data_IF_630337280774
#
_entry.id   IF_630337280774
#
_cell.length_a   1.000
_cell.length_b   1.000
_cell.length_c   1.000
_cell.angle_alpha   90.00
_cell.angle_beta   90.00
_cell.angle_gamma   90.00
#
_symmetry.space_group_name_H-M   'P 1'
#
loop_
_entity.id
_entity.type
_entity.pdbx_description
1 polymer ?
#
# COMPACT_ATOMS: atom_id res chain seq x y z
N UNK A 1 9.92 -20.01 -20.98
CA UNK A 1 9.00 -19.07 -19.58
C UNK A 1 9.26 -17.74 -20.38
N UNK A 2 8.15 -17.20 -21.24
CA UNK A 2 8.39 -15.72 -20.97
C UNK A 2 8.19 -14.62 -19.85
N UNK A 3 9.03 -13.62 -20.03
CA UNK A 3 9.27 -12.83 -18.68
C UNK A 3 8.29 -11.91 -18.51
N UNK A 4 7.74 -12.13 -17.38
CA UNK A 4 6.87 -11.47 -16.44
C UNK A 4 6.77 -9.71 -16.18
N UNK A 5 6.25 -9.20 -16.81
CA UNK A 5 6.38 -7.92 -16.68
C UNK A 5 6.45 -7.32 -15.27
N UNK A 6 7.38 -6.06 -15.32
CA UNK A 6 7.65 -5.55 -14.22
C UNK A 6 6.59 -5.30 -13.27
N UNK A 7 5.42 -4.74 -13.76
CA UNK A 7 3.95 -4.37 -12.82
C UNK A 7 3.47 -5.56 -12.47
N UNK A 8 3.65 -6.87 -13.28
CA UNK A 8 2.89 -8.03 -12.60
C UNK A 8 3.68 -8.59 -11.37
N UNK A 9 4.70 -8.53 -11.52
CA UNK A 9 5.89 -9.14 -10.58
C UNK A 9 6.02 -7.99 -8.99
N UNK A 10 5.93 -7.02 -9.44
CA UNK A 10 5.57 -5.42 -8.14
C UNK A 10 4.10 -6.13 -7.97
N UNK A 11 2.90 -6.24 -8.34
CA UNK A 11 1.85 -6.46 -7.96
C UNK A 11 2.13 -7.88 -7.60
N UNK A 12 2.43 -8.79 -7.58
CA UNK A 12 2.82 -10.19 -6.92
C UNK A 12 3.56 -10.44 -5.62
N UNK A 13 4.62 -8.91 -5.44
CA UNK A 13 5.37 -9.08 -4.17
C UNK A 13 4.30 -8.19 -3.37
N UNK A 14 3.53 -7.33 -3.74
CA UNK A 14 2.71 -6.56 -2.95
C UNK A 14 1.24 -7.54 -1.79
N UNK A 15 1.04 -8.25 -3.21
CA UNK A 15 0.38 -9.46 -2.53
C UNK A 15 0.69 -9.87 -1.63
N UNK A 16 2.05 -10.56 -1.77
CA UNK A 16 2.57 -11.46 -1.10
C UNK A 16 3.18 -11.09 0.57
N UNK A 17 3.04 -9.64 0.24
CA UNK A 17 3.55 -9.10 1.36
C UNK A 17 2.19 -8.41 2.32
N UNK A 18 0.92 -8.41 1.93
CA UNK A 18 -0.44 -8.38 2.04
C UNK A 18 -0.61 -9.73 2.67
N UNK A 19 -0.82 -10.83 2.20
CA UNK A 19 -0.60 -12.09 3.06
C UNK A 19 -0.13 -12.88 3.98
N UNK A 20 1.40 -12.40 4.49
CA UNK A 20 2.46 -12.09 5.60
C UNK A 20 1.68 -11.04 6.44
N UNK A 21 1.30 -9.90 6.12
CA UNK A 21 0.67 -9.07 7.16
C UNK A 21 -0.39 -9.73 8.27
N UNK A 22 -0.98 -11.15 7.66
CA UNK A 22 -2.16 -11.50 8.38
C UNK A 22 -1.92 -12.65 8.96
N UNK A 23 -0.45 -12.71 8.91
CA UNK A 23 0.11 -14.27 9.83
C UNK A 23 1.41 -14.09 10.30
N UNK A 24 1.20 -13.88 11.63
CA UNK A 24 2.02 -13.18 12.16
C UNK A 24 2.36 -14.56 13.45
N UNK A 25 3.30 -14.87 13.28
CA UNK A 25 4.25 -16.09 14.43
C UNK A 25 4.27 -15.34 16.08
N UNK A 26 3.76 -15.13 16.60
CA UNK A 26 4.11 -15.01 17.85
C UNK A 26 3.73 -16.15 18.79
N UNK A 27 4.21 -16.32 19.72
CA UNK A 27 3.66 -17.18 20.85
C UNK A 27 3.43 -16.45 22.01
N UNK A 28 2.92 -15.56 21.71
CA UNK A 28 2.20 -14.40 22.96
C UNK A 28 0.69 -14.72 22.43
N UNK A 29 0.06 -14.99 23.55
CA UNK A 29 -1.47 -15.09 23.34
C UNK A 29 -2.44 -13.40 23.32
N UNK A 30 -1.39 -12.29 23.71
CA UNK A 30 -2.26 -10.84 24.07
C UNK A 30 -1.87 -10.24 22.48
N UNK A 31 -0.36 -10.71 22.06
CA UNK A 31 -0.27 -10.70 20.31
C UNK A 31 -1.46 -10.97 19.59
N UNK A 32 -1.29 -11.97 19.78
CA UNK A 32 -2.37 -13.00 18.72
C UNK A 32 -4.21 -12.71 18.86
N UNK A 33 -4.70 -12.04 19.85
CA UNK A 33 -5.47 -11.17 20.22
C UNK A 33 -5.79 -10.14 19.66
N UNK A 34 -4.85 -9.71 19.06
CA UNK A 34 -4.62 -8.21 18.63
C UNK A 34 -4.91 -8.23 17.38
N UNK A 35 -4.06 -9.69 16.22
CA UNK A 35 -3.54 -9.87 15.18
C UNK A 35 -5.09 -10.03 14.12
N UNK A 36 -6.26 -9.71 14.34
CA UNK A 36 -6.94 -9.25 13.07
C UNK A 36 -6.63 -8.92 12.29
N UNK A 37 -6.73 -9.46 10.45
CA UNK A 37 -6.19 -8.54 9.51
C UNK A 37 -7.21 -7.22 9.66
N UNK A 38 -5.66 -6.44 10.16
CA UNK A 38 -6.84 -4.85 9.75
C UNK A 38 -6.76 -4.32 8.92
N UNK A 39 -6.41 -4.43 7.55
CA UNK A 39 -6.85 -4.59 6.34
C UNK A 39 -8.36 -4.70 6.02
N UNK A 40 -8.38 -6.06 6.68
CA UNK A 40 -10.05 -6.44 6.70
C UNK A 40 -10.96 -6.13 7.26
N UNK A 41 -10.45 -5.23 8.12
CA UNK A 41 -11.14 -4.82 9.31
C UNK A 41 -11.63 -3.14 8.90
N UNK A 42 -10.26 -2.69 8.08
CA UNK A 42 -10.60 -1.26 7.49
C UNK A 42 -11.50 -1.35 6.15
N UNK A 43 -11.74 -2.96 5.20
CA UNK A 43 -12.47 -2.67 4.39
C UNK A 43 -14.03 -2.66 5.10
N UNK A 44 -13.76 -3.75 5.75
CA UNK A 44 -15.23 -3.73 6.82
C UNK A 44 -15.51 -2.17 7.19
N UNK A 45 -14.87 -1.45 7.63
CA UNK A 45 -15.57 0.22 8.61
C UNK A 45 -15.48 1.38 7.14
N UNK A 46 -14.88 0.91 6.15
CA UNK A 46 -15.00 1.71 5.11
C UNK A 46 -16.24 1.23 3.87
N UNK A 47 -16.71 0.01 3.91
CA UNK A 47 -17.41 -0.57 3.21
C UNK A 47 -18.82 0.01 4.39
N UNK A 48 -19.02 -0.34 5.47
CA UNK A 48 -20.47 0.26 6.44
C UNK A 48 -20.25 1.82 6.37
N UNK A 49 -19.50 2.66 6.34
CA UNK A 49 -19.35 3.82 5.99
C UNK A 49 -20.03 4.42 4.63
N UNK A 50 -19.83 3.63 3.79
CA UNK A 50 -20.22 4.01 2.32
C UNK A 50 -21.95 3.00 1.86
N UNK A 51 -21.92 2.29 3.44
CA UNK A 51 -23.02 1.48 3.06
C UNK A 51 -24.75 1.88 2.11
N UNK A 52 -24.61 3.40 2.73
CA UNK A 52 -26.16 3.94 2.19
C UNK A 52 -25.69 5.38 1.68
N UNK A 53 -26.42 6.15 1.00
CA UNK A 53 -26.35 7.07 0.53
C UNK A 53 -26.74 8.60 1.68
N UNK A 54 -27.49 8.02 2.73
CA UNK A 54 -27.76 8.73 3.88
C UNK A 54 -26.13 8.78 4.64
N UNK A 55 -24.93 7.92 4.99
CA UNK A 55 -24.32 7.96 5.81
C UNK A 55 -23.28 8.12 4.88
N UNK A 56 -22.78 8.58 3.35
CA UNK A 56 -22.36 9.11 2.73
C UNK A 56 -21.98 10.69 2.71
N UNK A 57 -23.69 11.44 3.11
CA UNK A 57 -23.68 12.66 3.02
C UNK A 57 -23.64 12.96 4.23
N UNK A 58 -24.20 12.49 5.25
CA UNK A 58 -23.60 12.54 7.15
C UNK A 58 -22.14 12.70 6.94
N UNK A 59 -21.71 11.91 6.59
CA UNK A 59 -19.81 11.78 6.73
C UNK A 59 -19.32 13.24 5.66
N UNK A 60 -19.95 13.85 4.32
CA UNK A 60 -19.78 14.63 4.08
C UNK A 60 -20.01 16.37 4.48
N UNK A 61 -21.15 16.51 5.25
CA UNK A 61 -21.73 16.65 6.37
C UNK A 61 -21.09 17.18 7.53
N UNK A 62 -20.79 16.07 8.04
CA UNK A 62 -19.53 16.37 9.34
C UNK A 62 -17.88 17.00 8.67
N UNK A 63 -17.88 17.17 7.58
CA UNK A 63 -16.59 17.42 6.94
C UNK A 63 -16.99 18.88 6.42
N UNK A 64 -17.78 18.98 5.93
CA UNK A 64 -18.23 20.59 5.91
C UNK A 64 -17.87 21.62 7.46
N UNK A 65 -19.02 20.78 8.17
CA UNK A 65 -18.98 21.63 9.46
C UNK A 65 -17.38 21.69 10.45
N UNK A 66 -17.08 20.37 10.21
CA UNK A 66 -15.67 20.37 10.74
C UNK A 66 -14.41 21.27 10.05
N UNK A 67 -14.51 21.47 8.32
CA UNK A 67 -13.72 22.44 7.86
C UNK A 67 -14.09 24.22 8.23
N UNK A 68 -15.10 23.99 8.45
CA UNK A 68 -15.88 25.57 8.47
C UNK A 68 -15.74 25.96 10.07
N UNK A 69 -15.89 25.32 11.26
CA UNK A 69 -15.07 25.53 12.52
C UNK A 69 -13.77 25.34 12.90
N UNK A 70 -13.41 24.97 12.08
CA UNK A 70 -11.75 24.98 12.19
C UNK A 70 -11.39 23.50 12.62
N UNK A 71 -12.15 22.79 12.87
CA UNK A 71 -11.21 21.09 14.18
C UNK A 71 -10.84 20.74 12.90
N UNK A 72 -11.03 20.60 11.41
CA UNK A 72 -10.24 19.60 10.46
C UNK A 72 -9.85 20.80 9.09
N UNK A 73 -8.92 20.21 8.64
CA UNK A 73 -9.09 20.67 7.04
C UNK A 73 -8.57 19.46 6.01
N UNK A 74 -10.07 19.19 5.75
CA UNK A 74 -10.08 17.88 4.93
C UNK A 74 -10.66 18.03 3.32
N UNK A 75 -10.34 17.70 2.26
CA UNK A 75 -11.16 17.62 0.96
C UNK A 75 -12.60 16.97 1.48
N UNK A 76 -13.34 17.56 0.57
CA UNK A 76 -14.92 17.25 1.08
C UNK A 76 -14.67 16.36 -0.65
N UNK A 77 -14.39 14.89 -0.26
CA UNK A 77 -14.27 13.71 -1.09
C UNK A 77 -15.23 12.32 0.11
N UNK A 78 -15.45 11.22 -1.07
CA UNK A 78 -15.86 10.26 -0.50
C UNK A 78 -14.91 8.95 0.38
N UNK A 79 -14.85 8.54 0.62
CA UNK A 79 -14.16 7.31 1.13
C UNK A 79 -13.21 6.62 0.02
N UNK A 80 -12.63 5.43 -0.31
CA UNK A 80 -12.59 5.02 -0.91
C UNK A 80 -12.66 3.45 -0.92
N UNK A 81 -13.33 2.56 -2.09
CA UNK A 81 -13.34 1.09 -1.65
C UNK A 81 -12.21 0.46 -1.84
N UNK A 82 -11.75 -0.80 -1.61
CA UNK A 82 -10.65 -1.95 -1.99
C UNK A 82 -11.61 -2.32 -2.84
N UNK A 83 -10.91 -2.77 -4.19
CA UNK A 83 -11.12 -2.88 -5.38
C UNK A 83 -10.30 -3.90 -5.92
N UNK A 84 -10.58 -5.63 -5.50
CA UNK A 84 -9.30 -6.62 -5.62
C UNK A 84 -8.68 -6.79 -7.52
N UNK A 85 -9.50 -6.49 -8.49
CA UNK A 85 -9.06 -5.94 -9.41
C UNK A 85 -8.38 -4.85 -10.34
N UNK A 86 -8.07 -3.67 -9.43
CA UNK A 86 -7.06 -2.55 -9.32
C UNK A 86 -5.97 -2.54 -8.25
N UNK A 87 -4.92 -2.70 -8.86
CA UNK A 87 -3.48 -3.43 -8.08
C UNK A 87 -3.35 -2.27 -7.24
N UNK A 88 -3.65 -1.10 -7.17
CA UNK A 88 -3.69 -0.04 -6.13
C UNK A 88 -4.73 0.63 -5.06
N UNK A 89 -5.75 -0.16 -5.40
CA UNK A 89 -6.98 -0.29 -4.98
C UNK A 89 -6.73 -0.31 -2.91
N UNK A 90 -6.31 -0.97 -2.47
CA UNK A 90 -5.82 -1.30 -0.85
C UNK A 90 -4.85 0.04 -0.16
N UNK A 91 -4.18 0.06 -1.35
CA UNK A 91 -3.07 1.47 -0.44
C UNK A 91 -4.29 3.03 -1.19
N UNK A 92 -4.93 2.74 -2.10
CA UNK A 92 -5.58 4.08 -2.36
C UNK A 92 -7.05 4.62 -0.94
N UNK A 93 -7.73 2.95 -0.27
CA UNK A 93 -8.43 2.56 0.20
C UNK A 93 -7.80 3.12 1.73
N UNK A 94 -6.59 2.66 2.31
CA UNK A 94 -6.35 3.28 3.32
C UNK A 94 -5.79 4.37 3.71
N UNK A 95 -4.66 5.03 2.57
CA UNK A 95 -4.57 6.40 2.40
C UNK A 95 -5.75 7.70 2.55
N UNK A 96 -6.68 6.93 1.99
CA UNK A 96 -7.85 7.99 1.98
C UNK A 96 -8.90 7.86 3.06
N UNK A 97 -8.73 6.54 3.98
CA UNK A 97 -9.54 6.41 5.48
C UNK A 97 -8.12 7.26 6.20
N UNK A 98 -6.91 7.10 6.51
CA UNK A 98 -6.34 7.69 7.38
C UNK A 98 -6.15 9.34 7.33
N UNK A 99 -6.27 9.81 6.00
CA UNK A 99 -6.37 11.52 5.54
C UNK A 99 -8.17 11.78 6.40
N UNK A 100 -8.66 11.01 6.19
CA UNK A 100 -10.31 11.47 6.55
C UNK A 100 -10.50 10.98 7.99
N UNK A 101 -9.69 10.22 8.69
CA UNK A 101 -10.27 9.72 9.77
C UNK A 101 -10.92 10.20 10.94
N UNK A 102 -10.00 11.67 11.50
CA UNK A 102 -10.79 12.52 12.21
C UNK A 102 -12.32 12.81 12.44
N UNK A 103 -13.00 12.57 11.12
CA UNK A 103 -14.33 12.82 10.32
C UNK A 103 -15.19 11.50 10.21
N UNK A 104 -14.21 10.34 10.43
CA UNK A 104 -14.77 9.02 10.37
C UNK A 104 -15.25 9.23 11.76
N UNK A 105 -14.03 9.08 12.85
CA UNK A 105 -14.41 8.91 14.25
C UNK A 105 -15.77 9.73 14.34
N UNK A 106 -15.91 10.85 14.41
CA UNK A 106 -17.23 11.84 14.44
C UNK A 106 -18.49 11.25 14.22
N UNK A 107 -18.31 10.19 12.44
CA UNK A 107 -19.16 9.85 11.97
C UNK A 107 -19.62 8.23 13.19
N UNK A 108 -18.88 7.69 13.37
CA UNK A 108 -18.81 6.49 14.32
C UNK A 108 -19.44 6.83 15.37
N UNK A 109 -19.28 8.46 16.60
CA UNK A 109 -20.41 8.90 17.69
C UNK A 109 -21.68 8.66 16.98
N UNK A 110 -22.33 8.80 15.73
CA UNK A 110 -23.71 9.16 15.40
C UNK A 110 -24.21 7.77 15.38
N UNK A 111 -25.69 8.07 15.83
CA UNK A 111 -26.49 6.42 15.89
C UNK A 111 -26.48 5.88 14.29
N UNK A 112 -26.65 6.64 14.07
CA UNK A 112 -27.00 5.67 12.29
C UNK A 112 -25.53 4.90 11.86
N UNK A 113 -24.55 4.45 12.77
CA UNK A 113 -23.55 3.69 12.77
C UNK A 113 -22.53 2.96 14.13
N UNK A 114 -24.22 3.12 15.06
CA UNK A 114 -23.68 2.37 16.34
C UNK A 114 -23.20 0.88 16.15
N UNK A 115 -23.66 0.16 15.38
CA UNK A 115 -22.96 -1.20 15.25
C UNK A 115 -21.71 -1.32 14.77
N UNK A 116 -20.94 -0.05 14.65
CA UNK A 116 -19.48 -0.08 13.58
C UNK A 116 -18.91 -0.13 14.80
N UNK A 117 -17.90 -1.16 14.56
CA UNK A 117 -16.52 -1.18 15.81
C UNK A 117 -15.48 -0.07 14.69
N UNK A 118 -14.91 0.94 16.06
CA UNK A 118 -13.50 1.66 15.45
C UNK A 118 -12.49 0.75 15.35
N UNK A 119 -11.43 1.34 14.69
CA UNK A 119 -10.19 0.63 14.58
C UNK A 119 -9.87 1.15 16.00
N UNK A 120 -8.63 0.23 16.86
CA UNK A 120 -8.44 0.30 18.37
C UNK A 120 -6.96 1.23 17.70
N UNK A 121 -6.08 1.88 18.44
CA UNK A 121 -5.22 2.70 18.75
C UNK A 121 -3.65 1.96 17.70
N UNK A 122 -3.62 0.56 18.23
CA UNK A 122 -2.76 -0.35 17.91
C UNK A 122 -3.39 -0.74 16.53
N UNK A 123 -4.03 -0.94 15.99
CA UNK A 123 -4.56 -1.09 14.66
C UNK A 123 -4.49 0.33 13.67
N UNK A 124 -5.07 1.21 14.39
CA UNK A 124 -4.22 2.55 13.12
C UNK A 124 -2.73 2.94 12.94
N UNK A 125 -2.03 2.39 14.26
CA UNK A 125 -0.81 2.09 13.86
C UNK A 125 -0.75 1.22 12.91
N UNK A 126 -0.72 0.36 12.60
CA UNK A 126 -0.45 -0.82 12.26
C UNK A 126 -0.68 -0.41 10.84
N UNK A 127 -1.84 0.06 10.65
CA UNK A 127 -2.36 0.89 9.56
C UNK A 127 -1.36 1.79 8.63
N UNK A 128 -0.73 3.20 9.72
CA UNK A 128 0.19 3.78 8.93
C UNK A 128 1.24 2.98 8.80
N UNK A 129 1.95 1.74 9.31
CA UNK A 129 3.26 1.18 8.88
C UNK A 129 2.58 0.60 7.49
N UNK A 130 1.40 -0.43 7.31
CA UNK A 130 0.79 -0.78 6.25
C UNK A 130 0.53 0.34 4.98
N UNK A 131 0.34 1.69 5.54
CA UNK A 131 0.30 2.76 3.99
C UNK A 131 1.71 3.10 3.56
N UNK A 132 2.77 2.97 4.74
CA UNK A 132 4.24 3.24 3.79
C UNK A 132 4.57 2.14 3.18
N UNK A 133 4.50 0.92 3.69
CA UNK A 133 4.43 -0.42 2.69
C UNK A 133 3.65 -0.09 1.30
N UNK A 134 2.63 0.13 1.58
CA UNK A 134 1.64 -0.04 0.54
C UNK A 134 2.34 0.97 -1.07
N UNK A 135 2.95 2.21 -0.25
CA UNK A 135 3.31 3.52 -1.16
C UNK A 135 4.65 3.97 -1.72
N UNK A 136 5.59 2.40 -1.32
CA UNK A 136 6.70 1.83 -2.01
C UNK A 136 6.26 1.83 -3.34
N UNK A 137 5.57 0.52 -3.37
CA UNK A 137 5.04 0.12 -4.61
C UNK A 137 4.11 0.78 -5.30
N UNK A 138 3.28 1.65 -4.36
CA UNK A 138 2.52 2.60 -5.38
C UNK A 138 3.28 3.48 -6.13
N UNK A 139 4.47 4.13 -5.78
CA UNK A 139 5.40 4.97 -5.89
C UNK A 139 6.33 4.25 -7.28
N UNK A 140 6.85 2.84 -7.08
CA UNK A 140 7.98 2.65 -8.01
C UNK A 140 6.72 2.25 -9.10
N UNK A 141 5.41 2.05 -9.21
CA UNK A 141 4.76 2.23 -10.48
C UNK A 141 4.41 3.24 -11.28
N UNK A 142 4.02 4.17 -10.54
CA UNK A 142 3.91 5.85 -10.99
C UNK A 142 5.15 5.77 -11.76
N UNK A 143 6.27 5.51 -11.57
CA UNK A 143 7.47 5.97 -12.21
C UNK A 143 7.46 5.55 -13.40
N UNK A 144 7.37 3.67 -13.43
CA UNK A 144 7.76 2.43 -14.39
C UNK A 144 6.11 3.03 -15.40
N UNK A 145 5.37 3.20 -15.08
CA UNK A 145 3.88 3.91 -16.02
C UNK A 145 3.80 5.12 -16.64
N UNK A 146 4.68 5.94 -16.56
CA UNK A 146 5.03 7.37 -16.72
C UNK A 146 6.49 7.18 -18.05
N UNK A 147 7.27 6.32 -17.98
CA UNK A 147 7.64 5.43 -18.68
C UNK A 147 7.33 4.89 -19.77
N UNK A 148 6.87 5.80 -21.34
CA UNK A 148 6.38 5.25 -22.34
C UNK A 148 6.86 3.96 -22.82
N UNK A 149 8.34 3.70 -22.39
CA UNK A 149 9.02 2.10 -23.01
C UNK A 149 9.98 1.54 -21.70
N UNK A 150 9.14 0.80 -20.97
CA UNK A 150 10.51 0.18 -20.16
C UNK A 150 11.08 -0.76 -21.21
N UNK A 151 12.38 -0.29 -20.97
CA UNK A 151 13.30 -0.55 -21.97
C UNK A 151 13.79 -1.93 -20.81
N UNK A 152 14.37 -3.13 -21.49
CA UNK A 152 14.82 -4.30 -20.81
C UNK A 152 15.91 -3.78 -19.93
N UNK A 153 16.47 -2.80 -20.24
CA UNK A 153 17.96 -2.09 -19.57
C UNK A 153 17.65 -1.85 -18.25
N UNK A 154 16.15 -1.00 -17.76
CA UNK A 154 16.03 0.29 -16.88
C UNK A 154 15.52 -0.96 -15.80
N UNK A 155 15.07 -1.84 -15.75
CA UNK A 155 14.32 -2.76 -15.28
C UNK A 155 14.67 -3.48 -13.77
N UNK A 156 16.63 -3.90 -14.10
CA UNK A 156 17.37 -4.26 -13.32
C UNK A 156 17.39 -3.04 -12.23
N UNK A 157 18.03 -1.80 -12.13
CA UNK A 157 18.16 -0.56 -11.94
C UNK A 157 16.92 -0.28 -10.74
N UNK A 158 15.54 -0.44 -11.19
CA UNK A 158 14.26 -0.38 -11.02
C UNK A 158 14.03 -1.50 -9.97
N UNK A 159 14.60 -2.40 -10.03
CA UNK A 159 14.00 -3.84 -9.08
C UNK A 159 15.25 -3.56 -7.71
N UNK A 160 16.31 -3.07 -7.92
CA UNK A 160 17.21 -2.86 -6.95
C UNK A 160 16.93 -1.36 -5.97
N UNK A 161 16.76 -0.75 -7.09
CA UNK A 161 15.86 0.50 -5.98
C UNK A 161 14.86 0.12 -4.94
N UNK A 162 13.54 -0.28 -5.66
CA UNK A 162 12.45 -1.24 -5.23
C UNK A 162 13.12 -1.63 -3.52
N UNK A 163 14.07 -2.76 -3.99
CA UNK A 163 14.37 -3.52 -2.95
C UNK A 163 15.16 -2.80 -1.97
N UNK A 164 16.18 -1.56 -2.38
CA UNK A 164 16.62 -1.19 -1.15
C UNK A 164 15.44 0.07 -0.52
N UNK A 165 14.54 0.54 -1.23
CA UNK A 165 13.52 1.27 -0.35
C UNK A 165 12.48 0.47 0.44
N UNK A 166 12.35 -1.14 0.12
CA UNK A 166 11.80 -2.09 1.14
C UNK A 166 12.77 -2.31 2.11
N UNK A 167 14.00 -2.52 2.16
CA UNK A 167 14.91 -2.50 3.03
C UNK A 167 15.16 -1.57 3.84
N UNK A 168 15.37 -0.69 3.80
CA UNK A 168 14.94 0.89 4.13
C UNK A 168 13.92 0.96 5.24
N UNK A 169 13.01 0.47 4.63
CA UNK A 169 11.59 0.31 5.55
C UNK A 169 11.61 -0.56 6.61
N UNK A 170 11.97 -1.68 6.28
CA UNK A 170 11.91 -2.97 7.39
C UNK A 170 12.81 -2.67 8.42
N UNK A 171 14.13 -1.33 8.55
CA UNK A 171 14.41 -0.91 9.54
C UNK A 171 14.04 0.14 10.28
N UNK A 172 12.58 0.52 9.22
CA UNK A 172 11.86 1.59 10.31
C UNK A 172 10.26 0.75 10.68
N UNK A 173 9.73 0.07 10.15
CA UNK A 173 8.53 -0.64 10.53
C UNK A 173 8.84 -2.15 11.09
N UNK A 174 9.14 -1.85 12.70
CA UNK A 174 10.05 -3.37 12.68
C UNK A 174 8.84 -4.67 12.67
N UNK A 175 7.62 -4.16 13.37
CA UNK A 175 6.28 -4.99 13.25
C UNK A 175 5.58 -5.13 12.21
N UNK A 176 5.76 -5.06 11.03
CA UNK A 176 5.77 -5.52 9.66
C UNK A 176 6.71 -6.19 8.75
N UNK A 177 8.16 -6.30 9.46
CA UNK A 177 9.03 -6.69 8.88
C UNK A 177 9.40 -8.38 8.38
N UNK A 178 8.36 -8.74 8.62
CA UNK A 178 8.33 -10.47 8.13
C UNK A 178 7.64 -10.22 6.96
N UNK A 179 6.56 -9.50 6.82
CA UNK A 179 5.95 -8.95 5.49
C UNK A 179 7.02 -8.09 4.32
N UNK A 180 7.43 -7.56 4.96
CA UNK A 180 8.29 -6.35 3.68
C UNK A 180 9.15 -7.92 3.30
N UNK A 181 9.89 -8.31 4.18
CA UNK A 181 10.95 -9.45 3.53
C UNK A 181 9.77 -10.54 2.89
N UNK A 182 9.06 -11.09 2.86
CA UNK A 182 8.59 -11.75 2.02
C UNK A 182 8.54 -11.49 0.90
N UNK A 183 8.19 -9.65 0.35
CA UNK A 183 7.92 -9.35 -0.75
C UNK A 183 9.06 -9.23 -1.13
N UNK A 184 10.32 -8.89 -0.68
CA UNK A 184 11.70 -8.50 -1.02
C UNK A 184 12.01 -9.76 -1.76
N UNK A 185 11.64 -11.48 -1.25
CA UNK A 185 12.37 -12.51 -1.34
C UNK A 185 11.66 -12.85 -2.52
N UNK A 186 10.23 -12.25 -2.88
CA UNK A 186 9.69 -12.46 -4.62
C UNK A 186 10.14 -11.35 -5.12
N UNK A 187 10.60 -10.11 -5.21
CA UNK A 187 11.62 -9.37 -5.71
C UNK A 187 12.78 -9.83 -6.25
N UNK A 188 13.74 -10.69 -5.35
CA UNK A 188 15.02 -10.91 -5.68
C UNK A 188 14.63 -12.65 -6.18
N UNK A 189 13.66 -13.05 -6.39
CA UNK A 189 13.49 -14.55 -6.68
C UNK A 189 13.14 -13.87 -8.72
N UNK A 190 12.32 -13.25 -9.01
CA UNK A 190 12.11 -12.37 -10.23
C UNK A 190 13.80 -11.68 -10.89
N UNK A 191 14.03 -11.32 -10.20
CA UNK A 191 15.86 -10.50 -10.44
C UNK A 191 16.49 -11.56 -10.77
N UNK A 192 16.35 -12.38 -10.15
CA UNK A 192 17.67 -14.00 -10.62
C UNK A 192 17.38 -14.66 -11.96
N UNK A 193 16.01 -14.34 -11.66
CA UNK A 193 15.33 -15.31 -13.14
C UNK A 193 15.83 -14.14 -14.29
N UNK A 194 15.57 -12.86 -14.08
CA UNK A 194 15.59 -11.93 -15.40
C UNK A 194 16.97 -11.91 -15.70
N UNK A 195 18.22 -11.81 -14.67
CA UNK A 195 19.83 -11.97 -14.45
C UNK A 195 19.97 -13.71 -15.89
N UNK A 196 19.88 -14.70 -15.40
CA UNK A 196 19.81 -15.64 -15.71
C UNK A 196 18.83 -16.12 -17.54
N UNK A 197 18.26 -14.81 -18.06
CA UNK A 197 18.16 -15.43 -18.93
C UNK A 197 18.79 -14.14 -20.12
N UNK A 198 19.44 -15.00 -21.22
CA UNK A 198 20.21 -14.25 -21.98
C UNK A 198 19.92 -12.97 -22.41
N UNK A 199 18.76 -13.12 -22.94
CA UNK A 199 17.98 -12.12 -23.66
C UNK A 199 18.04 -10.87 -22.58
N UNK A 200 18.28 -10.73 -21.65
CA UNK A 200 18.32 -9.64 -20.79
C UNK A 200 19.77 -9.35 -20.43
N UNK A 201 20.53 -9.86 -20.45
CA UNK A 201 22.05 -10.24 -20.80
C UNK A 201 22.77 -9.28 -21.78
N UNK A 202 21.61 -9.96 -22.94
CA UNK A 202 22.58 -9.12 -24.14
C UNK A 202 21.39 -7.58 -24.27
N UNK A 203 20.58 -7.66 -23.93
CA UNK A 203 19.84 -5.96 -24.22
C UNK A 203 20.97 -4.95 -23.30
N UNK A 204 21.17 -5.34 -22.25
CA UNK A 204 21.87 -4.37 -21.39
C UNK A 204 23.74 -4.33 -22.25
N UNK A 205 24.25 -5.10 -22.84
CA UNK A 205 25.50 -5.28 -22.98
C UNK A 205 25.48 -4.35 -24.98
N UNK A 206 24.13 -4.21 -25.56
CA UNK A 206 24.04 -3.62 -26.39
C UNK A 206 23.74 -1.54 -26.12
N UNK A 207 23.76 -1.20 -24.76
CA UNK A 207 23.45 0.22 -24.90
C UNK A 207 24.64 0.67 -24.10
N UNK A 208 25.47 1.53 -24.84
CA UNK A 208 26.24 2.40 -24.41
C UNK A 208 26.05 3.41 -23.50
N UNK A 209 25.97 3.65 -22.23
CA UNK A 209 25.02 4.02 -21.10
C UNK A 209 25.66 5.47 -21.34
N UNK A 210 24.36 6.15 -22.11
CA UNK A 210 24.61 7.84 -21.67
C UNK A 210 24.01 8.39 -20.40
N UNK A 211 25.52 9.07 -19.77
CA UNK A 211 25.61 9.32 -18.88
C UNK A 211 24.66 10.45 -18.09
N UNK A 212 23.81 9.96 -17.16
CA UNK A 212 23.08 10.89 -16.29
C UNK A 212 23.65 12.17 -15.61
N UNK A 213 23.31 13.31 -16.35
CA UNK A 213 23.79 14.54 -15.85
C UNK A 213 23.98 14.18 -13.95
N UNK A 214 25.14 14.29 -13.49
CA UNK A 214 25.67 14.63 -12.20
C UNK A 214 25.52 15.51 -11.65
N UNK A 215 24.57 16.11 -11.27
CA UNK A 215 23.98 17.57 -10.47
C UNK A 215 22.49 16.89 -10.10
N UNK A 216 22.32 16.99 -9.34
CA UNK A 216 20.89 17.42 -8.27
C UNK A 216 20.68 16.57 -7.05
#
# INVERSE_FOLDING_TARGET
MFPRCFPHVTNIATKTGLKHLTKIPSDDPEVEALNGDVVAAVRKLVNACRASGQRRELLEEIIKKGNADGSFDLRIVTLLRDVDTRWSSTFLMIDRLLEMYPAVKRLLECPELSDITDLTANQLQVLKDIRLFLNVFHTAQQIVSAEQTPTLSIVIPVYEHLIGMLEDLKRHVPNISHAIQASIGKLEEYLEKSRSNKVYVLAMCKLSIPQLPSNL
#
